data_IF_424682476591
#
_entry.id   IF_424682476591
#
_cell.length_a   1.000
_cell.length_b   1.000
_cell.length_c   1.000
_cell.angle_alpha   90.00
_cell.angle_beta   90.00
_cell.angle_gamma   90.00
#
_symmetry.space_group_name_H-M   'P 1'
#
loop_
_entity.id
_entity.type
_entity.pdbx_description
1 polymer ?
#
# COMPACT_ATOMS: atom_id res chain seq x y z
N UNK A 1 18.51 -22.08 -20.04
CA UNK A 1 19.10 -20.88 -19.35
C UNK A 1 18.12 -19.95 -19.29
N UNK A 2 18.14 -19.03 -18.41
CA UNK A 2 16.56 -18.18 -18.56
C UNK A 2 17.47 -16.77 -18.28
N UNK A 3 17.94 -15.91 -19.42
CA UNK A 3 18.36 -14.66 -19.35
C UNK A 3 17.20 -13.57 -19.10
N UNK A 4 18.02 -12.77 -18.25
CA UNK A 4 17.16 -12.03 -17.74
C UNK A 4 17.70 -10.30 -17.32
N UNK A 5 17.19 -9.34 -17.78
CA UNK A 5 17.79 -8.08 -17.56
C UNK A 5 17.11 -7.28 -16.29
N UNK A 6 17.67 -6.56 -15.48
CA UNK A 6 17.49 -5.58 -14.69
C UNK A 6 17.62 -4.05 -15.20
N UNK A 7 16.41 -3.09 -15.04
CA UNK A 7 16.50 -1.68 -15.21
C UNK A 7 16.27 -0.85 -13.90
N UNK A 8 17.60 -0.34 -14.18
CA UNK A 8 17.95 0.50 -12.71
C UNK A 8 18.73 -0.54 -12.00
N UNK A 9 19.67 0.31 -10.98
CA UNK A 9 20.62 -0.30 -10.38
C UNK A 9 20.68 0.51 -9.13
N UNK A 10 19.53 1.34 -8.79
CA UNK A 10 19.21 1.72 -7.21
C UNK A 10 18.96 0.17 -6.30
N UNK A 11 18.58 0.86 -5.29
CA UNK A 11 18.27 -0.25 -4.21
C UNK A 11 17.62 -1.19 -4.09
N UNK A 12 16.38 -0.93 -5.09
CA UNK A 12 15.63 -2.58 -5.16
C UNK A 12 16.29 -3.55 -6.35
N UNK A 13 16.42 -2.92 -7.79
CA UNK A 13 17.64 -3.41 -8.84
C UNK A 13 19.07 -4.07 -7.83
N UNK A 14 19.65 -3.49 -7.33
CA UNK A 14 20.59 -3.75 -6.71
C UNK A 14 20.67 -4.98 -5.58
N UNK A 15 19.14 -5.09 -4.93
CA UNK A 15 19.15 -5.92 -3.94
C UNK A 15 18.64 -7.50 -5.02
N UNK A 16 17.96 -7.38 -6.45
CA UNK A 16 17.32 -8.00 -7.17
C UNK A 16 19.02 -8.98 -7.54
N UNK A 17 19.81 -7.96 -7.76
CA UNK A 17 20.67 -8.98 -8.30
C UNK A 17 21.71 -9.95 -6.88
N UNK A 18 21.56 -9.01 -5.79
CA UNK A 18 21.94 -9.92 -4.54
C UNK A 18 21.43 -10.97 -3.98
N UNK A 19 19.74 -11.14 -3.92
CA UNK A 19 18.78 -11.96 -4.21
C UNK A 19 19.47 -13.07 -4.90
N UNK A 20 19.39 -12.85 -6.31
CA UNK A 20 19.85 -13.65 -7.09
C UNK A 20 21.48 -14.45 -7.06
N UNK A 21 22.26 -14.02 -7.08
CA UNK A 21 23.15 -14.26 -6.35
C UNK A 21 23.58 -15.18 -5.24
N UNK A 22 23.33 -14.75 -4.12
CA UNK A 22 23.24 -15.30 -2.96
C UNK A 22 22.12 -16.26 -2.85
N UNK A 23 21.10 -16.74 -3.06
CA UNK A 23 19.81 -17.45 -3.69
C UNK A 23 20.10 -18.64 -4.96
N UNK A 24 21.21 -18.35 -5.51
CA UNK A 24 21.13 -19.02 -7.18
C UNK A 24 20.70 -20.51 -6.99
N UNK A 25 21.34 -21.10 -6.38
CA UNK A 25 20.93 -22.60 -6.09
C UNK A 25 19.45 -23.39 -6.23
N UNK A 26 19.69 -22.46 -5.27
CA UNK A 26 17.55 -22.68 -4.69
C UNK A 26 16.65 -21.79 -5.99
N UNK A 27 17.13 -20.53 -6.08
CA UNK A 27 15.89 -20.06 -6.96
C UNK A 27 16.31 -20.86 -8.65
N UNK A 28 17.20 -21.46 -8.81
CA UNK A 28 17.26 -22.19 -10.12
C UNK A 28 16.77 -23.47 -9.81
N UNK A 29 16.88 -24.47 -8.84
CA UNK A 29 15.60 -25.33 -8.46
C UNK A 29 14.44 -25.25 -8.35
N UNK A 30 13.89 -24.30 -8.33
CA UNK A 30 12.55 -23.50 -7.90
C UNK A 30 11.95 -22.98 -9.57
N UNK A 31 13.13 -22.60 -10.48
CA UNK A 31 12.81 -21.94 -11.62
C UNK A 31 12.32 -23.06 -12.47
N UNK A 32 13.04 -24.49 -11.84
CA UNK A 32 13.66 -25.63 -13.03
C UNK A 32 14.50 -25.36 -13.69
N UNK A 33 15.16 -24.14 -13.84
CA UNK A 33 15.52 -23.96 -15.05
C UNK A 33 16.96 -22.55 -14.26
N UNK A 34 18.19 -22.40 -15.09
CA UNK A 34 18.85 -21.47 -14.61
C UNK A 34 18.70 -20.15 -14.98
N UNK A 35 18.74 -19.20 -13.84
CA UNK A 35 18.47 -18.09 -14.01
C UNK A 35 19.78 -17.28 -14.08
N UNK A 36 20.13 -16.49 -15.16
CA UNK A 36 21.46 -15.66 -15.44
C UNK A 36 21.16 -14.07 -15.70
N UNK A 37 21.34 -13.12 -15.03
CA UNK A 37 21.62 -11.71 -15.45
C UNK A 37 22.30 -11.53 -16.28
N UNK A 38 21.83 -10.98 -17.33
CA UNK A 38 22.12 -10.97 -18.51
C UNK A 38 22.73 -9.36 -18.66
N UNK A 39 21.98 -8.45 -18.28
CA UNK A 39 22.34 -7.03 -18.14
C UNK A 39 22.03 -6.05 -17.25
N UNK A 40 22.51 -5.58 -16.73
CA UNK A 40 21.84 -4.28 -15.73
C UNK A 40 21.61 -2.76 -16.79
N UNK A 41 21.10 -2.17 -16.28
CA UNK A 41 20.42 -1.06 -17.16
C UNK A 41 21.02 0.13 -16.24
N UNK A 42 21.18 1.05 -16.51
CA UNK A 42 21.65 2.62 -15.61
C UNK A 42 22.68 3.44 -16.14
N UNK A 43 22.05 4.68 -15.60
CA UNK A 43 22.40 5.67 -16.23
C UNK A 43 24.08 5.84 -15.95
N UNK A 44 24.38 5.50 -14.61
CA UNK A 44 25.39 5.91 -14.01
C UNK A 44 26.43 4.78 -13.93
N UNK A 45 27.60 5.17 -13.73
CA UNK A 45 28.35 3.77 -13.58
C UNK A 45 28.99 3.31 -12.15
N UNK A 46 29.18 2.32 -11.84
CA UNK A 46 29.68 1.76 -10.90
C UNK A 46 31.24 0.81 -10.00
N UNK A 47 32.04 1.87 -10.21
CA UNK A 47 33.37 1.31 -10.38
C UNK A 47 34.03 1.02 -9.19
N UNK A 48 34.01 -0.60 -9.72
CA UNK A 48 34.52 -1.77 -8.66
C UNK A 48 33.69 -2.39 -8.19
N UNK A 49 31.99 -2.24 -8.50
CA UNK A 49 30.91 -3.32 -8.63
C UNK A 49 31.17 -4.66 -9.39
N UNK A 50 30.95 -5.23 -9.10
CA UNK A 50 31.01 -7.01 -10.01
C UNK A 50 29.92 -6.53 -11.25
N UNK A 51 28.92 -5.36 -11.00
CA UNK A 51 28.14 -5.29 -12.00
C UNK A 51 28.08 -4.59 -13.30
N UNK A 52 29.58 -4.26 -13.14
CA UNK A 52 29.95 -3.75 -14.50
C UNK A 52 30.30 -4.66 -15.53
N UNK A 53 30.16 -5.81 -15.42
CA UNK A 53 30.67 -6.95 -16.56
C UNK A 53 29.64 -7.13 -16.82
N UNK A 54 27.79 -6.55 -16.69
CA UNK A 54 26.78 -6.58 -17.34
C UNK A 54 26.18 -5.65 -17.50
N UNK A 55 26.78 -4.22 -17.12
CA UNK A 55 26.10 -2.80 -17.45
C UNK A 55 25.79 -2.29 -18.44
N UNK A 56 24.96 -2.12 -19.11
CA UNK A 56 24.98 -1.42 -20.29
C UNK A 56 24.01 0.32 -20.12
N UNK A 57 24.37 0.96 -21.18
CA UNK A 57 23.09 2.41 -20.64
C UNK A 57 22.79 2.69 -21.62
N UNK A 58 22.46 2.05 -22.76
CA UNK A 58 21.34 1.74 -23.75
C UNK A 58 20.23 0.72 -23.28
N UNK A 59 19.42 1.18 -23.53
CA UNK A 59 18.07 0.22 -23.53
C UNK A 59 17.63 -0.36 -24.87
N UNK A 60 17.93 0.03 -25.96
CA UNK A 60 17.76 -0.98 -27.05
C UNK A 60 18.84 -2.30 -27.13
N UNK A 61 19.76 -2.58 -26.53
CA UNK A 61 20.74 -3.42 -26.40
C UNK A 61 19.93 -4.62 -25.37
N UNK A 62 19.12 -3.92 -25.06
CA UNK A 62 18.37 -5.11 -23.98
C UNK A 62 16.89 -5.26 -24.63
N UNK A 63 16.18 -4.42 -25.60
CA UNK A 63 15.04 -4.44 -26.19
C UNK A 63 15.43 -5.46 -27.70
N UNK A 64 16.33 -5.11 -28.10
CA UNK A 64 16.51 -5.60 -29.60
C UNK A 64 17.45 -7.22 -29.05
N UNK A 65 18.07 -7.90 -27.86
CA UNK A 65 18.86 -9.19 -27.72
C UNK A 65 17.35 -10.37 -27.56
N UNK A 66 17.28 -11.35 -28.56
CA UNK A 66 16.16 -12.13 -28.24
C UNK A 66 16.72 -13.10 -27.38
N UNK A 67 17.51 -13.32 -26.62
CA UNK A 67 17.96 -14.46 -25.82
C UNK A 67 17.68 -13.61 -23.77
N UNK A 68 17.30 -12.44 -23.90
CA UNK A 68 16.81 -11.90 -22.72
C UNK A 68 15.08 -12.06 -22.81
N UNK A 69 15.00 -12.49 -22.16
CA UNK A 69 13.60 -13.10 -22.06
C UNK A 69 12.67 -13.17 -20.88
N UNK A 70 12.98 -12.03 -19.59
CA UNK A 70 12.47 -11.50 -18.90
C UNK A 70 13.08 -10.21 -18.40
N UNK A 71 12.48 -9.18 -18.21
CA UNK A 71 12.79 -7.57 -18.31
C UNK A 71 12.26 -7.22 -16.42
N UNK A 72 13.06 -6.94 -15.57
CA UNK A 72 13.22 -6.23 -14.15
C UNK A 72 13.23 -5.21 -14.54
N UNK A 73 11.67 -4.06 -14.19
CA UNK A 73 12.45 -2.81 -14.02
C UNK A 73 12.07 -2.40 -12.58
N UNK A 74 13.12 -2.28 -12.30
CA UNK A 74 13.25 -0.87 -10.97
C UNK A 74 13.46 0.02 -10.83
N UNK A 75 13.26 1.10 -12.24
CA UNK A 75 13.50 2.37 -12.19
C UNK A 75 12.33 3.39 -11.08
N UNK A 76 11.26 3.18 -10.83
CA UNK A 76 10.84 3.81 -10.30
C UNK A 76 9.78 5.11 -10.99
N UNK A 77 9.38 5.70 -10.58
CA UNK A 77 8.45 6.95 -11.46
C UNK A 77 7.83 6.19 -12.49
N UNK A 78 6.92 7.18 -13.68
CA UNK A 78 6.25 7.13 -14.51
C UNK A 78 6.87 7.09 -16.27
N UNK A 79 7.99 7.45 -16.23
CA UNK A 79 8.60 7.75 -17.78
C UNK A 79 10.03 7.71 -17.24
N UNK A 80 10.85 6.54 -17.77
CA UNK A 80 11.12 6.20 -18.91
C UNK A 80 10.29 4.81 -18.41
N UNK A 81 10.42 4.38 -17.42
CA UNK A 81 9.23 3.32 -16.66
C UNK A 81 8.37 2.66 -17.81
N UNK A 82 6.94 2.93 -18.07
CA UNK A 82 6.44 3.10 -19.10
C UNK A 82 6.44 2.80 -20.61
N UNK A 83 7.50 2.85 -20.89
CA UNK A 83 7.61 2.76 -22.80
C UNK A 83 8.83 1.81 -22.57
N UNK A 84 9.65 1.97 -21.77
CA UNK A 84 10.45 0.52 -21.52
C UNK A 84 9.53 -0.91 -21.34
N UNK A 85 8.52 -0.83 -20.43
CA UNK A 85 7.65 -2.35 -20.20
C UNK A 85 6.84 -1.94 -21.29
N UNK A 86 6.05 -1.11 -21.58
CA UNK A 86 5.64 -1.16 -23.11
C UNK A 86 6.40 -1.87 -24.10
N UNK A 87 7.61 -1.81 -24.53
CA UNK A 87 8.31 -1.58 -25.70
C UNK A 87 8.74 -3.31 -25.40
N UNK A 88 8.71 -3.60 -23.95
CA UNK A 88 9.57 -5.03 -24.35
C UNK A 88 8.42 -5.94 -24.03
N UNK A 89 6.90 -5.86 -23.70
CA UNK A 89 5.79 -6.12 -24.06
C UNK A 89 5.47 -6.33 -25.15
N UNK A 90 5.73 -5.57 -25.46
CA UNK A 90 5.43 -5.75 -26.90
C UNK A 90 6.66 -6.19 -28.01
N UNK A 91 7.71 -6.39 -27.85
CA UNK A 91 8.64 -7.26 -28.31
C UNK A 91 8.20 -8.79 -27.73
N UNK A 92 7.50 -9.37 -26.92
CA UNK A 92 7.40 -10.85 -26.41
C UNK A 92 8.58 -11.33 -25.02
N UNK A 93 9.10 -10.14 -24.72
CA UNK A 93 9.46 -10.51 -23.42
C UNK A 93 8.82 -10.09 -21.97
N UNK A 94 8.84 -11.23 -21.02
CA UNK A 94 8.07 -11.02 -19.67
C UNK A 94 8.70 -9.67 -19.01
N UNK A 95 7.90 -9.16 -17.89
CA UNK A 95 8.17 -7.81 -17.33
C UNK A 95 7.98 -8.47 -15.85
N UNK A 96 8.96 -8.47 -15.00
CA UNK A 96 7.94 -8.19 -13.60
C UNK A 96 8.43 -6.56 -13.33
N UNK A 97 7.97 -6.27 -12.20
CA UNK A 97 8.11 -5.04 -11.54
C UNK A 97 7.86 -4.32 -9.92
N UNK A 98 8.88 -3.51 -9.79
CA UNK A 98 8.03 -3.10 -8.27
C UNK A 98 7.54 -1.58 -8.57
N UNK A 99 6.85 -1.07 -9.66
CA UNK A 99 6.87 -0.26 -9.76
C UNK A 99 5.40 -0.01 -9.57
N UNK A 100 4.96 0.32 -7.98
CA UNK A 100 3.48 0.78 -8.15
C UNK A 100 3.18 1.86 -8.12
N UNK A 101 3.50 3.16 -8.92
CA UNK A 101 2.85 4.65 -10.12
C UNK A 101 2.45 3.86 -11.50
N UNK A 102 3.75 3.11 -12.04
CA UNK A 102 3.38 2.58 -13.63
C UNK A 102 2.19 1.38 -13.02
N UNK A 103 1.69 0.87 -12.02
CA UNK A 103 0.79 -0.15 -12.39
C UNK A 103 -0.61 0.13 -11.89
N UNK A 104 -0.63 1.14 -11.00
CA UNK A 104 -1.55 2.02 -10.62
C UNK A 104 -2.19 2.67 -11.67
N UNK A 105 -1.26 3.61 -12.69
CA UNK A 105 -1.61 4.21 -13.80
C UNK A 105 -2.45 3.15 -14.65
N UNK A 106 -1.13 2.25 -15.70
CA UNK A 106 -1.26 1.65 -16.41
C UNK A 106 -1.19 0.47 -16.51
N UNK A 107 -1.64 -0.07 -15.47
CA UNK A 107 -1.63 -1.53 -15.33
C UNK A 107 -2.41 -2.85 -15.93
N UNK A 108 -4.00 -2.26 -16.43
CA UNK A 108 -4.64 -2.79 -17.24
C UNK A 108 -4.21 -3.14 -18.45
N UNK A 109 -3.50 -1.97 -19.19
CA UNK A 109 -2.94 -1.90 -20.30
C UNK A 109 -1.81 -2.68 -20.52
N UNK A 110 -0.93 -2.76 -19.52
CA UNK A 110 0.06 -3.49 -19.56
C UNK A 110 -0.31 -5.36 -19.39
N UNK A 111 -1.07 -4.96 -18.45
CA UNK A 111 -1.61 -6.55 -18.49
C UNK A 111 -2.37 -7.34 -19.75
N UNK A 112 -2.78 -6.54 -20.62
CA UNK A 112 -3.75 -6.68 -22.06
C UNK A 112 -2.88 -6.84 -22.61
N UNK A 113 -1.44 -5.97 -22.42
CA UNK A 113 -0.82 -6.09 -23.72
C UNK A 113 -0.05 -7.52 -23.43
N UNK A 114 0.33 -8.15 -22.64
CA UNK A 114 1.13 -9.28 -21.95
C UNK A 114 0.07 -10.74 -22.68
N UNK A 115 -1.61 -10.21 -22.01
CA UNK A 115 -2.49 -10.91 -22.33
C UNK A 115 -2.16 -11.93 -24.04
N UNK A 116 -2.50 -10.80 -24.51
CA UNK A 116 -2.17 -10.72 -26.13
C UNK A 116 -1.31 -11.37 -26.77
N UNK A 117 -0.26 -11.28 -26.31
CA UNK A 117 1.29 -11.79 -26.21
C UNK A 117 1.80 -13.20 -26.20
N UNK A 118 0.81 -14.00 -25.37
CA UNK A 118 0.81 -15.09 -24.50
C UNK A 118 2.01 -15.31 -23.30
N UNK A 119 2.40 -13.86 -22.89
CA UNK A 119 3.65 -13.64 -21.70
C UNK A 119 3.16 -12.94 -20.27
N UNK A 120 4.07 -12.55 -19.46
CA UNK A 120 3.46 -12.41 -18.62
C UNK A 120 4.02 -10.78 -18.04
N UNK A 121 3.01 -10.11 -17.37
CA UNK A 121 3.58 -8.70 -16.38
C UNK A 121 3.33 -8.90 -15.14
N UNK A 122 4.09 -9.52 -14.28
CA UNK A 122 4.01 -9.74 -12.57
C UNK A 122 4.40 -8.45 -11.91
N UNK A 123 3.79 -8.19 -10.70
CA UNK A 123 3.93 -7.21 -10.28
C UNK A 123 3.86 -7.17 -8.44
N UNK A 124 3.97 -8.58 -7.98
CA UNK A 124 4.13 -8.85 -6.55
C UNK A 124 4.65 -7.73 -5.47
N UNK A 125 5.92 -6.97 -5.65
CA UNK A 125 6.65 -6.14 -5.13
C UNK A 125 6.09 -4.95 -5.18
N UNK A 126 5.07 -4.23 -6.30
CA UNK A 126 4.16 -3.03 -6.13
C UNK A 126 3.34 -2.77 -5.11
N UNK A 127 3.14 -4.04 -4.39
CA UNK A 127 2.14 -3.72 -2.77
C UNK A 127 2.45 -4.68 -1.82
N UNK A 128 2.85 -4.21 -0.95
CA UNK A 128 3.44 -4.76 0.38
C UNK A 128 4.40 -5.30 0.29
N UNK A 129 5.72 -4.58 -0.41
CA UNK A 129 7.05 -4.94 -0.42
C UNK A 129 7.93 -6.59 -0.50
N UNK A 130 7.87 -6.69 0.29
CA UNK A 130 8.17 -8.07 0.73
C UNK A 130 6.88 -8.82 1.09
N UNK A 131 5.90 -8.25 1.38
CA UNK A 131 4.27 -9.11 2.04
C UNK A 131 3.67 -9.63 0.58
N UNK A 132 4.05 -11.04 0.69
CA UNK A 132 2.86 -11.39 -1.01
C UNK A 132 1.71 -11.51 -0.16
N UNK A 133 0.62 -10.67 -1.22
CA UNK A 133 -0.17 -10.46 -1.41
C UNK A 133 -1.09 -10.53 -2.94
N UNK A 134 -0.82 -9.91 -3.88
CA UNK A 134 -0.98 -10.03 -5.18
C UNK A 134 -1.05 -11.35 -5.82
N UNK A 135 -0.03 -12.10 -5.60
CA UNK A 135 0.07 -13.85 -6.12
C UNK A 135 -1.00 -14.78 -4.94
N UNK A 136 -1.20 -14.32 -3.80
CA UNK A 136 -2.37 -14.90 -3.35
C UNK A 136 -3.55 -14.48 -3.91
N UNK A 137 -4.03 -13.06 -4.00
CA UNK A 137 -5.24 -12.70 -4.33
C UNK A 137 -5.47 -13.56 -5.71
N UNK A 138 -4.32 -13.63 -6.58
CA UNK A 138 -4.98 -14.31 -7.84
C UNK A 138 -4.47 -15.72 -7.88
N UNK A 139 -4.17 -16.34 -7.19
CA UNK A 139 -3.63 -17.94 -7.20
C UNK A 139 -4.40 -18.88 -6.41
N UNK A 140 -4.11 -18.10 -4.62
CA UNK A 140 -4.80 -19.00 -3.85
C UNK A 140 -5.75 -18.85 -2.59
N UNK A 141 -6.50 -17.32 -3.51
CA UNK A 141 -8.10 -17.01 -2.67
C UNK A 141 -8.65 -16.84 -3.77
N UNK A 142 -8.62 -17.59 -4.71
CA UNK A 142 -9.42 -17.60 -6.05
C UNK A 142 -10.87 -18.66 -5.92
N UNK A 143 -10.93 -18.97 -4.64
CA UNK A 143 -12.57 -19.75 -4.27
C UNK A 143 -13.32 -18.99 -3.47
N UNK A 144 -12.61 -17.89 -3.24
CA UNK A 144 -13.43 -16.71 -2.16
C UNK A 144 -13.93 -15.64 -3.46
N UNK A 145 -14.89 -14.79 -2.85
CA UNK A 145 -15.51 -13.69 -2.65
C UNK A 145 -14.38 -12.85 -2.06
N UNK A 146 -13.95 -11.30 -2.25
CA UNK A 146 -13.18 -11.03 -1.18
C UNK A 146 -14.07 -9.79 -1.08
N UNK A 147 -14.39 -9.86 0.33
CA UNK A 147 -15.63 -8.54 0.50
C UNK A 147 -14.96 -7.76 1.21
N UNK A 148 -13.63 -7.52 1.79
CA UNK A 148 -13.26 -6.80 2.51
C UNK A 148 -11.30 -6.50 2.57
N UNK A 149 -10.82 -5.27 2.46
CA UNK A 149 -9.48 -5.64 2.51
C UNK A 149 -9.02 -4.59 3.10
N UNK A 150 -8.40 -4.26 4.52
CA UNK A 150 -7.78 -3.58 5.73
C UNK A 150 -6.13 -3.62 5.61
N UNK A 151 -5.48 -2.37 5.40
CA UNK A 151 -4.01 -2.73 5.15
C UNK A 151 -3.38 -1.55 5.80
N UNK A 152 -2.64 -1.77 6.47
CA UNK A 152 -1.55 -0.72 7.29
C UNK A 152 -0.35 -1.02 6.00
N UNK A 153 -0.59 -0.12 4.55
CA UNK A 153 0.50 -0.29 3.37
C UNK A 153 1.81 0.77 3.57
N UNK A 154 1.65 1.29 4.12
CA UNK A 154 2.91 2.53 4.57
C UNK A 154 3.51 2.48 5.61
N UNK A 155 5.25 1.85 5.49
CA UNK A 155 5.62 1.50 6.79
C UNK A 155 5.88 3.10 7.60
N UNK A 156 6.24 4.06 6.56
CA UNK A 156 6.50 5.60 7.19
C UNK A 156 5.55 6.20 8.52
N UNK A 157 4.23 5.91 7.76
CA UNK A 157 3.00 6.13 8.87
C UNK A 157 2.83 5.78 9.95
N UNK A 158 3.12 4.27 9.72
CA UNK A 158 2.49 3.39 10.61
C UNK A 158 4.28 3.29 11.94
N UNK A 159 5.64 3.84 11.73
CA UNK A 159 6.46 3.88 12.07
C UNK A 159 6.28 5.46 12.94
N UNK A 160 5.65 6.52 12.34
CA UNK A 160 5.44 7.68 13.35
C UNK A 160 4.51 7.21 14.15
N UNK A 161 3.44 7.25 13.91
CA UNK A 161 2.28 6.76 14.57
C UNK A 161 2.57 5.81 15.33
N UNK A 162 3.47 4.84 15.66
CA UNK A 162 3.95 3.87 16.77
C UNK A 162 4.55 5.08 17.80
N UNK A 163 5.46 6.02 17.15
CA UNK A 163 6.85 6.75 17.77
C UNK A 163 5.38 7.98 18.75
N UNK A 164 4.41 8.45 17.83
CA UNK A 164 3.66 9.25 19.17
C UNK A 164 3.43 8.35 19.77
N UNK A 165 3.08 7.26 19.50
CA UNK A 165 1.85 6.48 20.71
C UNK A 165 3.29 6.05 21.85
N UNK A 166 4.13 5.23 21.22
CA UNK A 166 4.99 4.90 22.60
C UNK A 166 6.03 5.56 23.23
N UNK A 167 6.83 6.55 22.22
CA UNK A 167 7.76 7.40 22.91
C UNK A 167 6.99 8.39 23.89
N UNK A 168 5.36 9.05 22.89
CA UNK A 168 5.26 10.18 23.42
C UNK A 168 5.52 11.45 22.55
N UNK A 169 6.17 10.93 21.44
CA UNK A 169 6.56 12.24 20.64
C UNK A 169 5.68 12.72 20.17
N UNK A 170 5.41 14.20 19.66
CA UNK A 170 4.84 15.05 18.20
C UNK A 170 5.23 14.41 17.34
N UNK A 171 4.55 15.01 16.72
CA UNK A 171 4.36 14.02 14.66
C UNK A 171 5.58 15.01 14.35
N UNK A 172 5.95 16.43 14.22
CA UNK A 172 7.25 16.48 13.71
C UNK A 172 8.66 15.85 14.25
N UNK A 173 8.76 15.70 15.67
CA UNK A 173 9.89 14.84 16.28
C UNK A 173 9.56 13.53 15.38
N UNK A 174 8.65 12.69 15.62
CA UNK A 174 8.57 11.03 15.38
C UNK A 174 8.66 11.35 13.59
N UNK A 175 8.47 11.90 12.46
CA UNK A 175 8.91 12.53 11.20
C UNK A 175 9.92 12.38 11.19
N UNK A 176 10.89 13.41 12.04
CA UNK A 176 12.15 13.61 12.36
C UNK A 176 13.35 12.48 12.57
N UNK A 177 12.79 11.72 13.05
CA UNK A 177 13.57 10.03 13.86
C UNK A 177 13.54 9.65 12.30
N UNK A 178 12.00 9.04 11.63
CA UNK A 178 11.89 8.46 10.46
C UNK A 178 13.11 8.98 9.01
N UNK A 179 13.20 10.25 9.07
CA UNK A 179 13.95 10.84 8.38
C UNK A 179 15.57 10.32 8.94
N UNK A 180 15.75 10.75 9.73
CA UNK A 180 17.40 9.95 9.96
C UNK A 180 17.39 8.67 10.30
N UNK A 181 16.61 7.95 10.02
CA UNK A 181 16.66 6.28 10.21
C UNK A 181 16.09 5.93 8.81
N UNK A 182 16.29 6.85 7.82
CA UNK A 182 16.26 6.43 6.55
C UNK A 182 14.45 6.07 5.92
N UNK A 183 13.49 5.94 7.41
CA UNK A 183 12.36 5.37 6.92
C UNK A 183 11.60 6.60 5.94
N UNK A 184 11.74 7.98 6.09
CA UNK A 184 11.27 8.77 5.37
C UNK A 184 12.45 9.70 4.64
N UNK A 185 11.56 9.67 3.31
CA UNK A 185 12.61 10.76 2.73
C UNK A 185 12.86 12.02 2.94
N UNK A 186 13.38 13.43 2.41
CA UNK A 186 13.47 14.47 2.56
C UNK A 186 12.03 15.01 2.39
N UNK A 187 11.46 14.54 1.16
CA UNK A 187 10.09 14.96 0.98
C UNK A 187 8.76 13.82 1.27
N UNK A 188 8.53 13.63 2.40
CA UNK A 188 7.69 12.82 2.60
C UNK A 188 5.94 12.82 2.10
N UNK A 189 5.45 13.46 1.14
CA UNK A 189 4.25 14.15 0.89
C UNK A 189 3.61 12.82 0.63
N UNK A 190 4.39 11.85 -0.39
CA UNK A 190 3.29 11.10 -0.84
C UNK A 190 3.51 9.32 0.45
N UNK A 191 4.19 9.54 1.32
CA UNK A 191 3.75 8.76 2.50
C UNK A 191 2.64 9.78 3.25
N UNK A 192 2.71 11.03 4.09
CA UNK A 192 2.29 11.50 4.88
C UNK A 192 0.72 11.35 5.06
N UNK A 193 0.52 12.21 3.30
CA UNK A 193 -0.68 12.36 2.82
C UNK A 193 -1.21 11.01 2.47
N UNK A 194 -0.84 9.74 2.66
CA UNK A 194 -1.61 8.50 2.34
C UNK A 194 -1.51 8.82 0.72
N UNK A 195 -1.09 9.38 -0.20
CA UNK A 195 -0.81 9.00 -1.55
C UNK A 195 -0.27 7.26 -1.92
N UNK A 196 0.63 6.89 -0.99
CA UNK A 196 1.59 5.60 -1.43
C UNK A 196 0.16 4.80 -0.90
N UNK A 197 -0.50 4.54 0.23
CA UNK A 197 -1.33 3.79 0.24
C UNK A 197 -2.49 3.75 -0.56
N UNK A 198 -2.94 4.74 -0.87
CA UNK A 198 -4.18 5.32 -2.30
C UNK A 198 -3.56 4.16 -3.26
N UNK A 199 -2.50 4.54 -3.87
CA UNK A 199 -2.21 3.15 -5.36
C UNK A 199 -2.18 2.51 -4.91
N UNK A 200 -1.36 1.34 -3.81
CA UNK A 200 -1.82 -0.08 -3.59
C UNK A 200 -2.74 -0.48 -3.35
N UNK A 201 -3.71 0.48 -2.35
CA UNK A 201 -5.39 -0.31 -2.36
C UNK A 201 -5.96 -0.13 -3.58
N UNK A 202 -5.58 0.60 -4.35
CA UNK A 202 -6.36 0.86 -6.12
C UNK A 202 -6.14 -0.90 -6.52
N UNK A 203 -4.77 -0.90 -6.44
CA UNK A 203 -4.54 -1.91 -7.16
C UNK A 203 -4.99 -3.60 -6.65
N UNK A 204 -5.19 -3.78 -5.04
CA UNK A 204 -5.50 -4.18 -4.40
C UNK A 204 -6.50 -4.64 -4.63
N UNK A 205 -8.01 -3.58 -4.61
CA UNK A 205 -9.12 -3.41 -5.18
C UNK A 205 -9.46 -4.32 -6.44
N UNK A 206 -8.71 -3.63 -7.51
CA UNK A 206 -8.40 -3.59 -8.91
C UNK A 206 -8.34 -5.51 -8.80
N UNK A 207 -7.81 -5.84 -8.40
CA UNK A 207 -7.56 -7.19 -8.10
C UNK A 207 -8.36 -8.16 -7.90
N UNK A 208 -8.81 -7.80 -6.37
CA UNK A 208 -9.59 -8.72 -5.82
C UNK A 208 -11.32 -8.02 -6.56
N UNK A 209 -11.64 -7.25 -6.94
CA UNK A 209 -12.94 -7.24 -7.56
C UNK A 209 -13.53 -7.00 -9.27
N UNK A 210 -11.97 -7.48 -9.94
CA UNK A 210 -11.75 -7.69 -11.32
C UNK A 210 -12.32 -7.12 -12.27
N UNK A 211 -11.87 -5.64 -11.83
CA UNK A 211 -12.57 -4.43 -12.25
C UNK A 211 -11.82 -3.14 -12.15
N UNK A 212 -11.52 -2.41 -12.73
CA UNK A 212 -10.61 -0.93 -12.21
C UNK A 212 -11.10 -0.41 -11.43
N UNK A 213 -9.75 -0.02 -10.60
CA UNK A 213 -10.04 0.93 -9.52
C UNK A 213 -9.40 2.21 -9.47
N UNK A 214 -9.95 3.76 -10.24
CA UNK A 214 -8.54 4.52 -10.34
C UNK A 214 -8.48 4.95 -8.80
N UNK A 215 -6.97 5.27 -8.81
CA UNK A 215 -7.10 5.91 -7.08
C UNK A 215 -7.51 7.41 -6.71
N UNK A 216 -7.69 7.98 -7.73
CA UNK A 216 -8.24 9.37 -8.17
C UNK A 216 -9.52 9.18 -7.67
N UNK A 217 -10.09 8.55 -7.70
CA UNK A 217 -11.35 8.43 -6.87
C UNK A 217 -11.59 7.96 -5.67
N UNK A 218 -10.34 7.82 -4.89
CA UNK A 218 -10.35 7.13 -3.69
C UNK A 218 -9.91 8.01 -2.42
N UNK A 219 -11.14 8.69 -1.84
CA UNK A 219 -10.90 9.37 -0.67
C UNK A 219 -9.65 9.33 -0.07
N UNK A 220 -8.47 9.94 0.28
CA UNK A 220 -7.45 9.97 0.92
C UNK A 220 -7.20 11.14 2.20
N UNK A 221 -6.77 10.60 3.02
CA UNK A 221 -7.06 11.48 4.17
C UNK A 221 -5.13 10.95 4.82
N UNK A 222 -4.22 11.94 5.08
CA UNK A 222 -3.03 11.47 5.72
C UNK A 222 -3.23 11.84 7.17
N UNK A 223 -2.29 11.64 7.93
CA UNK A 223 -1.64 11.40 9.28
C UNK A 223 -1.46 13.05 9.89
N UNK A 224 -1.15 13.96 8.94
CA UNK A 224 -0.69 15.36 8.95
C UNK A 224 -1.21 16.05 10.50
N UNK A 225 -2.39 15.47 10.33
CA UNK A 225 -3.51 16.40 11.64
C UNK A 225 -3.34 15.58 13.02
N UNK A 226 -2.79 14.51 12.87
CA UNK A 226 -2.98 14.10 14.26
C UNK A 226 -1.75 14.29 15.33
N UNK A 227 -2.42 14.44 16.35
CA UNK A 227 -2.05 15.05 17.09
C UNK A 227 -1.18 13.95 18.70
N UNK A 228 -0.32 14.32 19.17
CA UNK A 228 -0.25 13.61 20.30
C UNK A 228 -1.27 13.83 21.67
N UNK A 229 -1.82 14.41 21.46
CA UNK A 229 -3.37 14.44 22.35
C UNK A 229 -3.89 13.82 21.55
N UNK A 230 -4.38 13.81 20.65
CA UNK A 230 -5.31 12.87 19.73
C UNK A 230 -4.65 11.22 20.34
N UNK A 231 -3.72 10.65 20.42
CA UNK A 231 -2.70 9.71 20.95
C UNK A 231 -3.46 9.39 22.64
N UNK A 232 -3.33 10.58 22.92
CA UNK A 232 -3.10 10.10 24.47
C UNK A 232 -4.97 9.69 24.34
N UNK A 233 -5.79 10.00 23.95
CA UNK A 233 -7.38 9.83 23.84
C UNK A 233 -7.37 8.68 23.37
N UNK A 234 -7.00 8.35 22.53
CA UNK A 234 -6.99 6.56 21.63
C UNK A 234 -6.55 5.99 22.90
N UNK A 235 -5.45 6.02 23.38
CA UNK A 235 -4.95 5.00 24.64
C UNK A 235 -5.55 5.23 25.80
N UNK A 236 -6.76 6.09 25.88
CA UNK A 236 -7.49 6.36 27.23
C UNK A 236 -8.38 5.73 26.75
N UNK A 237 -9.02 4.72 25.51
CA UNK A 237 -10.14 4.21 25.36
C UNK A 237 -9.41 2.67 24.84
N UNK A 238 -8.04 2.41 25.16
CA UNK A 238 -7.68 1.17 24.89
C UNK A 238 -7.39 0.51 23.20
N UNK A 239 -7.27 1.88 22.67
CA UNK A 239 -6.90 2.10 21.19
C UNK A 239 -6.00 2.79 20.55
N UNK A 240 -5.28 2.33 19.10
CA UNK A 240 -4.79 2.99 18.59
C UNK A 240 -4.82 3.26 17.33
N UNK A 241 -4.21 4.84 16.77
CA UNK A 241 -4.53 6.02 15.66
C UNK A 241 -3.54 4.87 14.64
N UNK A 242 -4.14 4.41 13.26
CA UNK A 242 -3.49 3.58 12.27
C UNK A 242 -3.88 4.88 10.68
N UNK A 243 -3.18 4.38 10.00
CA UNK A 243 -3.48 4.81 8.81
C UNK A 243 -3.89 3.65 8.07
N UNK A 244 -5.07 3.49 7.83
CA UNK A 244 -5.88 2.47 7.21
C UNK A 244 -5.88 2.71 5.98
N UNK A 245 -5.86 2.03 4.47
CA UNK A 245 -6.13 1.62 3.81
C UNK A 245 -7.37 0.58 3.76
N UNK A 246 -8.47 0.93 3.06
CA UNK A 246 -9.66 0.21 3.01
C UNK A 246 -10.56 0.23 2.02
N UNK A 247 -10.75 -1.34 1.41
CA UNK A 247 -11.16 -1.52 0.32
C UNK A 247 -12.71 -2.35 0.69
N UNK A 248 -13.91 -2.30 0.85
CA UNK A 248 -15.13 -2.78 1.16
C UNK A 248 -16.45 -3.38 0.02
N UNK A 249 -16.59 -4.46 0.06
CA UNK A 249 -18.26 -4.81 -0.62
C UNK A 249 -19.17 -3.89 0.17
N UNK A 250 -20.39 -3.63 0.19
CA UNK A 250 -21.42 -3.46 1.15
C UNK A 250 -22.47 -3.59 0.04
N UNK A 251 -23.66 -3.42 0.71
CA UNK A 251 -24.87 -3.54 -0.14
C UNK A 251 -25.70 -3.00 -1.32
N UNK A 252 -24.80 -1.76 -1.27
CA UNK A 252 -25.07 -1.04 -2.46
C UNK A 252 -24.05 -0.54 -3.47
N UNK A 253 -22.87 -1.15 -3.25
CA UNK A 253 -21.65 -1.45 -4.13
C UNK A 253 -20.27 -1.53 -3.33
N UNK A 254 -19.45 -0.70 -3.98
CA UNK A 254 -18.02 -0.88 -3.16
C UNK A 254 -17.64 0.53 -2.70
N UNK A 255 -16.92 0.78 -1.49
CA UNK A 255 -15.91 2.31 -1.53
C UNK A 255 -14.51 1.63 -1.08
N UNK A 256 -13.45 2.32 -1.38
CA UNK A 256 -12.50 2.68 -1.34
C UNK A 256 -12.15 3.55 -0.41
N UNK A 257 -11.31 3.97 0.82
CA UNK A 257 -10.52 5.33 1.18
C UNK A 257 -9.19 4.49 1.92
N UNK A 258 -8.73 5.79 2.21
CA UNK A 258 -7.29 5.46 3.01
C UNK A 258 -7.49 7.13 3.89
N UNK A 259 -7.01 6.40 5.69
CA UNK A 259 -7.76 7.38 6.53
C UNK A 259 -7.04 7.22 8.09
N UNK A 260 -6.64 8.45 9.14
CA UNK A 260 -6.93 7.41 9.77
C UNK A 260 -7.86 7.30 10.93
N UNK A 261 -7.17 5.94 11.31
CA UNK A 261 -8.81 5.32 12.05
C UNK A 261 -8.06 4.96 13.50
N UNK A 262 -9.27 4.95 14.57
CA UNK A 262 -8.69 4.53 15.97
C UNK A 262 -9.28 2.90 16.06
N UNK A 263 -8.58 2.02 16.27
CA UNK A 263 -8.74 0.46 16.58
C UNK A 263 -8.58 0.22 17.46
N UNK A 264 -9.15 -0.99 17.87
CA UNK A 264 -9.04 -1.62 18.96
C UNK A 264 -8.75 -2.84 19.16
N UNK A 265 -8.36 -3.59 20.27
CA UNK A 265 -7.47 -4.87 20.48
C UNK A 265 -8.32 -6.18 19.86
N UNK A 266 -9.39 -5.70 19.05
CA UNK A 266 -10.47 -6.48 18.22
C UNK A 266 -10.19 -6.48 16.90
N UNK A 267 -9.37 -5.36 16.68
CA UNK A 267 -8.98 -5.45 15.19
C UNK A 267 -7.80 -6.15 15.40
N UNK A 268 -6.96 -6.57 13.95
CA UNK A 268 -6.13 -8.02 14.09
C UNK A 268 -4.98 -6.57 13.29
N UNK A 269 -5.19 -5.89 13.26
CA UNK A 269 -4.29 -4.74 12.54
C UNK A 269 -3.84 -4.01 13.92
N UNK A 270 -4.14 -4.37 15.09
CA UNK A 270 -4.36 -3.22 16.46
C UNK A 270 -2.78 -3.48 16.73
N UNK A 271 -1.91 -4.51 16.78
CA UNK A 271 -0.88 -4.54 17.51
C UNK A 271 0.47 -4.42 16.02
N UNK A 272 0.72 -4.53 14.86
CA UNK A 272 1.13 -3.94 13.85
C UNK A 272 1.81 -2.63 14.25
N UNK A 273 2.94 -2.41 14.65
CA UNK A 273 3.83 -1.45 14.83
C UNK A 273 4.93 -1.19 14.13
N UNK A 274 5.66 -0.38 14.42
CA UNK A 274 6.92 0.35 13.51
C UNK A 274 6.85 0.90 12.02
N UNK A 275 7.84 -0.50 11.51
CA UNK A 275 7.75 -0.13 9.87
C UNK A 275 7.42 -1.33 9.56
N UNK A 276 6.52 -2.16 9.94
CA UNK A 276 5.77 -3.56 9.52
C UNK A 276 4.27 -3.17 8.52
N UNK A 277 4.33 -3.39 8.01
CA UNK A 277 2.81 -3.32 7.12
C UNK A 277 2.16 -4.84 7.26
N UNK A 278 1.05 -4.81 7.43
CA UNK A 278 -0.33 -5.75 7.32
C UNK A 278 -1.67 -5.44 5.97
N UNK A 279 -1.62 -6.52 5.69
CA UNK A 279 -2.61 -6.84 4.67
C UNK A 279 -3.57 -7.86 5.45
N UNK A 280 -5.19 -6.92 5.93
CA UNK A 280 -5.85 -7.76 6.12
C UNK A 280 -7.43 -8.19 5.02
N UNK A 281 -7.63 -9.43 4.75
CA UNK A 281 -8.59 -9.68 4.04
C UNK A 281 -9.60 -10.15 4.66
N UNK A 282 -11.14 -10.59 4.46
CA UNK A 282 -12.43 -10.96 4.67
C UNK A 282 -12.90 -11.40 2.99
N UNK A 283 -12.69 -12.64 3.12
CA UNK A 283 -13.27 -13.76 2.09
C UNK A 283 -14.45 -14.16 2.76
N UNK A 284 -15.59 -14.74 1.82
CA UNK A 284 -17.31 -14.64 1.74
C UNK A 284 -17.44 -16.43 2.17
N UNK A 285 -16.20 -17.39 2.66
CA UNK A 285 -16.15 -18.34 2.61
C UNK A 285 -14.41 -19.10 3.87
N UNK A 286 -13.82 -18.12 3.15
CA UNK A 286 -12.23 -18.37 4.26
C UNK A 286 -12.58 -18.13 5.46
N UNK A 287 -13.19 -16.40 5.38
CA UNK A 287 -13.54 -16.04 6.39
C UNK A 287 -12.12 -14.48 6.32
N UNK A 288 -11.35 -14.70 7.98
CA UNK A 288 -10.34 -13.66 8.09
C UNK A 288 -9.09 -14.40 7.90
N UNK A 289 -7.95 -13.77 6.55
CA UNK A 289 -7.13 -13.79 6.93
C UNK A 289 -5.84 -12.71 6.45
N UNK A 290 -4.61 -13.03 7.50
CA UNK A 290 -3.95 -11.45 7.18
C UNK A 290 -2.42 -11.92 6.33
N UNK A 291 -1.54 -11.09 5.61
CA UNK A 291 0.02 -11.04 5.82
C UNK A 291 0.09 -9.85 6.09
N UNK A 292 1.69 -10.00 7.26
CA UNK A 292 2.09 -9.67 7.71
C UNK A 292 3.58 -9.61 7.36
N UNK A 293 4.63 -8.28 7.55
CA UNK A 293 5.71 -8.33 7.12
C UNK A 293 6.47 -6.89 6.61
N UNK A 294 7.73 -6.88 6.30
CA UNK A 294 8.42 -5.86 5.78
C UNK A 294 7.60 -5.10 4.77
N UNK A 295 6.92 -4.50 4.73
CA UNK A 295 6.15 -3.45 3.45
C UNK A 295 7.15 -2.56 2.91
N UNK A 296 8.41 -2.41 3.29
CA UNK A 296 9.48 -1.89 2.15
C UNK A 296 11.02 -2.48 3.04
N UNK A 297 11.99 -2.32 2.09
CA UNK A 297 13.46 -2.41 1.67
C UNK A 297 14.25 -3.06 1.00
N UNK A 298 15.47 -2.72 0.71
CA UNK A 298 16.12 -3.90 -0.01
C UNK A 298 15.89 -5.08 -0.41
N UNK A 299 16.58 -5.77 0.18
CA UNK A 299 16.29 -7.42 0.23
C UNK A 299 14.58 -7.92 0.59
N UNK A 300 13.80 -7.30 1.26
CA UNK A 300 12.39 -7.62 0.85
C UNK A 300 11.66 -7.06 0.10
N UNK A 301 11.60 -5.78 -0.79
CA UNK A 301 11.30 -5.75 -1.96
C UNK A 301 12.00 -6.66 -2.68
N UNK A 302 13.32 -6.81 -3.00
CA UNK A 302 14.26 -7.99 -4.05
C UNK A 302 13.45 -9.06 -4.42
N UNK A 303 13.08 -9.87 -2.68
CA UNK A 303 12.23 -11.11 -2.46
C UNK A 303 11.29 -11.23 -3.24
N UNK A 304 10.36 -10.13 -3.06
CA UNK A 304 8.77 -10.00 -4.11
C UNK A 304 9.50 -10.10 -5.24
N UNK A 305 10.57 -9.52 -6.20
CA UNK A 305 10.39 -8.78 -7.55
C UNK A 305 11.14 -10.53 -8.21
N UNK A 306 11.99 -11.28 -7.42
CA UNK A 306 12.47 -12.77 -7.58
C UNK A 306 11.68 -13.36 -7.81
N UNK A 307 10.77 -13.88 -7.00
CA UNK A 307 9.74 -14.53 -6.75
C UNK A 307 8.95 -14.57 -8.56
N UNK A 308 8.68 -12.84 -8.47
CA UNK A 308 7.71 -12.91 -9.82
C UNK A 308 8.54 -13.67 -10.91
N UNK A 309 10.23 -13.08 -11.28
CA UNK A 309 10.69 -13.68 -12.07
C UNK A 309 11.00 -15.11 -12.29
N UNK A 310 10.92 -16.19 -11.09
CA UNK A 310 10.88 -17.34 -10.45
C UNK A 310 9.45 -17.74 -11.55
N UNK A 311 8.60 -16.73 -11.23
CA UNK A 311 6.88 -17.55 -11.50
C UNK A 311 7.44 -17.33 -13.51
N UNK A 312 7.46 -16.15 -13.61
CA UNK A 312 7.51 -16.09 -15.32
C UNK A 312 8.69 -16.98 -16.00
N UNK A 313 9.42 -17.58 -15.41
CA UNK A 313 10.72 -18.70 -15.61
C UNK A 313 9.78 -19.87 -15.92
N UNK A 314 8.90 -20.18 -14.51
CA UNK A 314 7.89 -21.54 -14.85
C UNK A 314 6.78 -21.72 -16.18
N UNK A 315 6.73 -20.24 -16.43
CA UNK A 315 5.60 -20.06 -17.29
C UNK A 315 6.16 -18.59 -18.79
N UNK A 316 7.00 -18.91 -19.58
CA UNK A 316 7.74 -18.15 -20.45
C UNK A 316 6.89 -18.34 -21.72
N UNK A 317 6.05 -19.22 -21.75
CA UNK A 317 5.49 -19.16 -22.90
C UNK A 317 3.90 -19.17 -22.78
N UNK A 318 3.51 -19.04 -21.70
CA UNK A 318 2.06 -19.18 -20.98
C UNK A 318 1.60 -17.89 -20.22
N UNK A 319 0.65 -17.20 -20.74
CA UNK A 319 0.49 -16.20 -19.49
C UNK A 319 -0.62 -16.60 -18.42
N UNK A 320 -0.19 -16.07 -17.64
CA UNK A 320 -0.71 -16.08 -15.96
C UNK A 320 -1.86 -15.00 -16.13
N UNK A 321 -2.95 -15.81 -16.03
CA UNK A 321 -4.10 -14.88 -15.59
C UNK A 321 -4.53 -14.05 -14.52
N UNK A 322 -4.44 -12.97 -14.91
CA UNK A 322 -4.71 -11.90 -14.09
C UNK A 322 -6.25 -11.58 -14.38
N UNK A 323 -7.12 -11.38 -12.66
CA UNK A 323 -8.57 -10.95 -12.66
C UNK A 323 -8.29 -8.99 -12.69
N UNK A 324 -7.99 -8.51 -13.65
CA UNK A 324 -8.29 -7.10 -14.11
C UNK A 324 -8.38 -6.76 -15.16
N UNK A 325 -9.66 -6.73 -15.32
CA UNK A 325 -10.41 -5.70 -16.64
C UNK A 325 -10.40 -4.43 -16.38
N UNK A 326 -10.17 -4.02 -17.33
CA UNK A 326 -10.32 -2.33 -17.81
C UNK A 326 -11.52 -1.52 -17.78
N UNK A 327 -12.03 -2.56 -17.03
CA UNK A 327 -14.05 -1.91 -16.89
C UNK A 327 -13.90 -1.44 -15.41
N UNK A 328 -13.94 0.28 -15.55
CA UNK A 328 -14.11 0.77 -14.22
C UNK A 328 -15.09 0.10 -13.28
N UNK A 329 -14.54 0.05 -11.87
CA UNK A 329 -15.40 0.05 -10.90
C UNK A 329 -15.78 1.11 -10.04
N UNK A 330 -16.97 1.72 -10.27
CA UNK A 330 -17.61 2.95 -9.72
C UNK A 330 -18.03 2.68 -8.06
N UNK A 331 -16.89 3.33 -7.40
CA UNK A 331 -17.05 3.21 -6.07
C UNK A 331 -18.46 4.08 -5.84
N UNK A 332 -18.60 3.99 -4.46
CA UNK A 332 -19.71 4.89 -3.82
C UNK A 332 -19.08 6.13 -3.16
N UNK A 333 -19.70 7.20 -3.52
CA UNK A 333 -19.42 8.11 -2.47
C UNK A 333 -19.01 8.26 -1.40
N UNK A 334 -18.02 8.85 -1.21
CA UNK A 334 -17.95 8.57 0.21
C UNK A 334 -18.67 9.29 1.52
N UNK A 335 -19.57 10.34 0.88
CA UNK A 335 -20.50 10.98 1.67
C UNK A 335 -21.63 10.33 2.32
N UNK A 336 -21.75 8.70 1.26
CA UNK A 336 -22.69 8.40 1.58
C UNK A 336 -22.16 6.75 2.76
N UNK A 337 -20.69 6.43 2.41
CA UNK A 337 -20.22 5.76 3.80
C UNK A 337 -20.60 6.42 5.01
N UNK A 338 -21.17 5.34 6.11
CA UNK A 338 -21.43 5.38 7.31
C UNK A 338 -20.17 5.27 8.39
N UNK A 339 -19.32 5.54 9.73
CA UNK A 339 -18.86 5.68 10.25
C UNK A 339 -19.00 6.00 11.76
N UNK A 340 -18.33 5.52 12.26
CA UNK A 340 -18.84 5.97 13.72
C UNK A 340 -16.90 7.44 13.77
N UNK A 341 -17.40 8.72 14.97
CA UNK A 341 -16.62 9.25 14.59
C UNK A 341 -15.97 10.27 16.11
N UNK A 342 -14.60 9.84 16.58
CA UNK A 342 -14.23 10.61 17.51
C UNK A 342 -14.31 12.30 17.21
N UNK A 343 -14.30 13.05 18.47
CA UNK A 343 -14.11 14.51 18.06
C UNK A 343 -13.48 15.07 19.39
N UNK A 344 -12.75 15.75 19.34
CA UNK A 344 -12.14 16.38 20.87
C UNK A 344 -12.25 17.91 20.10
N UNK A 345 -13.52 18.44 21.12
CA UNK A 345 -13.26 19.76 21.25
C UNK A 345 -12.79 20.70 22.76
N UNK A 346 -12.62 21.54 22.51
CA UNK A 346 -12.93 22.55 23.45
C UNK A 346 -13.76 23.19 24.29
N UNK A 347 -14.10 23.15 25.58
CA UNK A 347 -15.14 23.60 26.18
C UNK A 347 -15.12 22.44 27.71
N UNK A 348 -15.83 22.93 28.40
CA UNK A 348 -16.18 22.01 29.15
C UNK A 348 -16.93 21.35 29.16
N UNK A 349 -17.17 19.65 29.31
CA UNK A 349 -17.96 18.71 28.69
C UNK A 349 -19.44 18.70 29.25
N UNK A 350 -19.85 19.32 30.50
CA UNK A 350 -21.07 19.47 31.52
C UNK A 350 -21.48 20.64 30.44
N UNK A 351 -21.02 22.15 29.96
CA UNK A 351 -21.78 22.58 29.35
C UNK A 351 -22.29 22.32 27.89
N UNK A 352 -21.01 21.73 27.09
CA UNK A 352 -21.28 21.94 26.15
C UNK A 352 -21.86 20.37 25.65
N UNK A 353 -22.15 19.57 26.33
CA UNK A 353 -22.91 17.85 25.72
C UNK A 353 -24.23 18.39 25.52
N UNK A 354 -25.28 19.20 26.23
CA UNK A 354 -26.42 19.31 25.75
C UNK A 354 -26.35 19.71 24.19
N UNK A 355 -25.57 20.69 23.82
CA UNK A 355 -25.57 21.36 22.46
C UNK A 355 -24.91 20.05 21.20
N UNK A 356 -24.17 18.99 22.51
CA UNK A 356 -23.26 18.11 20.85
C UNK A 356 -24.30 17.01 20.49
N UNK A 357 -25.51 16.44 22.25
CA UNK A 357 -26.70 15.60 21.76
C UNK A 357 -27.61 16.54 21.05
N UNK A 358 -27.69 17.95 20.65
CA UNK A 358 -28.67 18.31 19.72
C UNK A 358 -28.51 17.99 18.15
N UNK A 359 -27.03 18.17 18.53
CA UNK A 359 -26.46 17.75 16.93
C UNK A 359 -26.01 16.67 16.06
N UNK A 360 -25.74 15.47 16.96
CA UNK A 360 -25.59 13.93 16.84
C UNK A 360 -26.46 12.86 17.85
N UNK A 361 -27.16 13.70 18.41
CA UNK A 361 -27.87 12.58 19.52
C UNK A 361 -27.21 12.41 20.50
N UNK A 362 -27.74 11.15 21.36
CA UNK A 362 -26.79 10.65 22.31
C UNK A 362 -25.36 10.13 22.06
N UNK A 363 -24.39 10.69 22.32
CA UNK A 363 -23.08 10.75 22.12
C UNK A 363 -22.16 10.50 23.30
N UNK A 364 -21.42 9.12 23.10
CA UNK A 364 -20.10 8.66 24.18
C UNK A 364 -19.22 9.57 24.54
N UNK A 365 -18.95 10.72 25.69
CA UNK A 365 -18.63 11.57 25.97
C UNK A 365 -17.72 11.16 27.17
N UNK A 366 -16.28 11.59 27.08
CA UNK A 366 -15.28 11.79 28.35
C UNK A 366 -14.02 12.39 28.18
N UNK A 367 -13.15 12.40 29.51
CA UNK A 367 -12.14 13.24 29.24
C UNK A 367 -11.28 12.61 29.81
N UNK A 368 -9.94 12.85 29.47
CA UNK A 368 -8.24 12.35 30.44
C UNK A 368 -8.09 13.20 31.11
N UNK A 369 -7.53 12.45 32.28
CA UNK A 369 -6.97 13.21 32.83
C UNK A 369 -5.98 13.64 32.92
N UNK A 370 -5.74 14.99 33.17
CA UNK A 370 -4.45 15.62 32.78
C UNK A 370 -4.88 16.29 31.55
N UNK A 371 -5.42 16.62 31.21
CA UNK A 371 -6.00 17.74 29.83
C UNK A 371 -7.34 18.06 30.02
N UNK A 372 -7.15 19.50 30.13
CA UNK A 372 -7.62 20.31 30.98
C UNK A 372 -8.38 21.42 29.63
N UNK A 373 -9.44 21.84 29.70
CA UNK A 373 -10.56 23.10 28.97
C UNK A 373 -10.55 21.76 27.45
N UNK A 374 -10.82 20.99 27.49
CA UNK A 374 -11.36 20.23 26.69
C UNK A 374 -11.85 18.85 26.46
N UNK A 375 -12.62 18.34 25.99
CA UNK A 375 -13.62 16.72 26.06
C UNK A 375 -13.66 15.93 24.29
N UNK A 376 -13.60 14.92 24.72
CA UNK A 376 -14.09 13.96 23.38
C UNK A 376 -15.39 13.59 23.25
N UNK A 377 -16.34 12.78 22.65
CA UNK A 377 -17.04 12.10 22.37
C UNK A 377 -16.64 11.39 20.77
N UNK A 378 -17.71 10.10 21.40
CA UNK A 378 -17.53 9.65 19.84
C UNK A 378 -19.11 9.19 19.41
N UNK A 379 -19.21 9.75 18.29
CA UNK A 379 -20.80 9.76 17.72
C UNK A 379 -21.44 7.89 17.35
N UNK A 380 -22.52 7.88 17.05
CA UNK A 380 -23.19 6.90 16.57
C UNK A 380 -23.02 6.64 14.79
N UNK A 381 -23.11 5.70 14.60
CA UNK A 381 -22.47 5.25 12.90
C UNK A 381 -23.74 5.52 12.26
N UNK A 382 -22.96 7.18 11.40
CA UNK A 382 -24.33 7.94 10.65
C UNK A 382 -23.01 7.95 8.90
N UNK A 383 -23.76 8.98 8.34
CA UNK A 383 -22.81 8.76 6.70
C UNK A 383 -21.92 10.38 6.82
N UNK A 384 -21.30 10.25 6.66
CA UNK A 384 -20.11 10.98 6.70
C UNK A 384 -20.64 12.54 6.03
N UNK A 385 -21.37 12.45 5.46
CA UNK A 385 -22.67 14.16 5.09
C UNK A 385 -23.02 14.44 6.17
N UNK A 386 -23.78 13.41 6.65
CA UNK A 386 -24.75 13.80 8.25
C UNK A 386 -23.51 13.98 9.39
N UNK A 387 -22.29 13.42 9.38
CA UNK A 387 -21.04 14.23 10.49
C UNK A 387 -20.32 15.42 10.03
N UNK A 388 -20.33 15.89 8.70
CA UNK A 388 -19.78 16.81 8.08
C UNK A 388 -20.88 18.09 8.52
N UNK A 389 -22.01 18.07 7.81
CA UNK A 389 -23.04 18.89 8.60
C UNK A 389 -22.93 19.33 10.04
N UNK A 390 -23.28 18.39 11.01
CA UNK A 390 -23.69 18.30 12.36
C UNK A 390 -22.34 19.23 12.86
N UNK A 391 -20.66 18.61 12.32
CA UNK A 391 -19.89 19.75 13.00
C UNK A 391 -19.41 20.90 12.39
N UNK A 392 -20.33 21.18 11.37
CA UNK A 392 -20.14 22.95 11.49
C UNK A 392 -21.05 23.81 11.99
N UNK A 393 -21.87 23.13 12.78
CA UNK A 393 -22.90 24.06 14.02
C UNK A 393 -22.13 23.59 15.27
N UNK A 394 -21.15 22.79 15.75
CA UNK A 394 -20.50 22.88 16.76
C UNK A 394 -19.14 24.22 16.84
N UNK A 395 -18.52 24.61 17.83
CA UNK A 395 -17.35 25.27 17.80
C UNK A 395 -16.30 25.17 18.59
N UNK A 396 -15.02 25.38 18.35
CA UNK A 396 -13.77 24.81 19.43
C UNK A 396 -13.73 23.15 18.93
N UNK A 397 -13.91 23.02 17.87
CA UNK A 397 -13.39 21.41 16.93
C UNK A 397 -11.99 21.50 16.47
N UNK A 398 -11.11 20.69 17.37
CA UNK A 398 -9.85 20.29 17.73
C UNK A 398 -9.48 19.14 16.62
N UNK A 399 -9.92 18.52 16.26
CA UNK A 399 -9.97 17.05 15.88
C UNK A 399 -10.98 16.00 15.51
N UNK A 400 -10.64 15.46 14.43
CA UNK A 400 -12.34 14.19 14.13
C UNK A 400 -11.70 13.02 13.32
N UNK A 401 -11.27 12.03 13.67
CA UNK A 401 -10.62 10.78 13.50
C UNK A 401 -11.85 9.78 13.46
N UNK A 402 -12.17 8.67 12.39
CA UNK A 402 -12.84 7.51 12.45
C UNK A 402 -12.59 6.72 13.68
N UNK A 403 -13.47 5.92 14.23
CA UNK A 403 -13.76 4.77 14.64
C UNK A 403 -13.97 3.39 14.01
N UNK A 404 -13.13 2.81 14.35
CA UNK A 404 -13.58 1.64 13.95
C UNK A 404 -13.69 -0.03 14.85
N UNK A 405 -14.17 0.76 16.01
CA UNK A 405 -15.06 -0.23 17.11
C UNK A 405 -16.47 0.14 17.76
#
# INVERSE_FOLDING_TARGET
MIKIAVLGYGTVGSGVVEVIEKNHDSINKKAADDIEIKYVLDLRDFPGDPVEKVLVHDYNVILNDPEVSIVVETMGGLHPAYEFTKQALEAGKNVCTSNKELVAEYGTELVRIAEKKDINYLFEASCGGGIPIIRPLNSSLTADEIDEIDGILNGTTNYILTKMAVDGLDFDEALKEAQQNGYAERNPEADIEGYDACRKIAILSSLAYGAHVDYRDIYTEGITKITATDIKYAQSLGASIKLLATSKKVHDGFYAMVSPVMINAHNPLYSVQGVFNAIFIHGNVLGDAMFYGSGAGKLPTASAVVADVVDCAKHLHKHIIMNWSSRPLKLMDIENVRNRFFVRMEGCMAQEIVRVNSVFGDVESFSVPGITGEFAFITEKMPEHEFREGITQLKGIRSTIRVGF
#
